data_IF_446826793176
#
_entry.id   IF_446826793176
#
_cell.length_a   1.000
_cell.length_b   1.000
_cell.length_c   1.000
_cell.angle_alpha   90.00
_cell.angle_beta   90.00
_cell.angle_gamma   90.00
#
_symmetry.space_group_name_H-M   'P 1'
#
loop_
_entity.id
_entity.type
_entity.pdbx_description
1 polymer ?
#
# COMPACT_ATOMS: atom_id res chain seq x y z
N UNK A 1 18.31 5.28 28.78
CA UNK A 1 16.80 5.45 28.85
C UNK A 1 15.96 4.54 27.84
N UNK A 2 15.53 3.85 28.33
CA UNK A 2 14.31 2.76 27.48
C UNK A 2 13.15 3.30 27.20
N UNK A 3 13.01 3.77 26.13
CA UNK A 3 11.68 4.79 25.82
C UNK A 3 10.63 3.60 26.00
N UNK A 4 9.68 3.53 26.73
CA UNK A 4 8.35 2.51 27.20
C UNK A 4 7.62 2.55 26.08
N UNK A 5 6.94 1.41 26.10
CA UNK A 5 5.90 0.53 25.25
C UNK A 5 4.78 1.43 25.91
N UNK A 6 4.89 2.21 24.44
CA UNK A 6 3.61 3.20 24.62
C UNK A 6 2.27 2.17 24.75
N UNK A 7 1.43 1.57 25.77
CA UNK A 7 0.18 0.73 24.72
C UNK A 7 -0.35 1.96 24.56
N UNK A 8 -0.74 1.58 23.24
CA UNK A 8 -1.76 2.68 22.33
C UNK A 8 -3.32 2.36 23.20
N UNK A 9 -4.24 3.02 23.51
CA UNK A 9 -5.23 2.86 24.41
C UNK A 9 -6.51 2.25 23.17
N UNK A 10 -7.51 1.57 23.39
CA UNK A 10 -8.27 1.07 22.69
C UNK A 10 -9.41 2.07 21.80
N UNK A 11 -9.13 3.45 22.68
CA UNK A 11 -9.62 4.46 22.06
C UNK A 11 -9.04 5.17 20.68
N UNK A 12 -8.32 4.70 20.26
CA UNK A 12 -7.35 5.19 19.02
C UNK A 12 -7.91 4.98 18.00
N UNK A 13 -9.21 6.31 17.12
CA UNK A 13 -9.85 6.09 15.93
C UNK A 13 -8.76 6.51 14.76
N UNK A 14 -7.76 7.08 14.82
CA UNK A 14 -6.57 7.33 14.07
C UNK A 14 -4.98 7.72 14.48
N UNK A 15 -3.94 6.83 14.18
CA UNK A 15 -2.67 6.90 14.43
C UNK A 15 -1.77 7.36 13.36
N UNK A 16 -1.03 8.04 13.26
CA UNK A 16 0.43 8.81 12.81
C UNK A 16 1.19 7.89 12.48
N UNK A 17 1.75 7.79 11.49
CA UNK A 17 2.47 6.80 10.66
C UNK A 17 3.94 6.75 11.37
N UNK A 18 4.47 8.12 12.70
CA UNK A 18 5.89 8.42 13.38
C UNK A 18 5.32 7.59 14.57
N UNK A 19 4.03 7.36 14.88
CA UNK A 19 4.01 6.39 16.13
C UNK A 19 3.50 5.35 16.36
N UNK A 20 3.91 4.31 14.99
CA UNK A 20 3.50 3.11 14.29
C UNK A 20 4.55 2.41 14.26
N UNK A 21 4.51 1.07 14.46
CA UNK A 21 6.14 0.38 13.71
C UNK A 21 5.47 -1.07 14.12
N UNK A 22 6.63 -2.14 13.36
CA UNK A 22 6.28 -3.70 13.31
C UNK A 22 5.38 -4.47 14.24
N UNK A 23 5.13 -4.13 15.66
CA UNK A 23 4.57 -4.12 16.46
C UNK A 23 3.13 -4.27 16.14
N UNK A 24 2.69 -3.40 15.47
CA UNK A 24 1.54 -2.47 15.62
C UNK A 24 0.34 -2.80 14.63
N UNK A 25 0.37 -4.56 13.99
CA UNK A 25 -0.04 -4.57 13.12
C UNK A 25 -1.34 -5.04 13.36
N UNK A 26 -2.34 -5.68 14.43
CA UNK A 26 -3.14 -5.51 14.72
C UNK A 26 -4.14 -4.56 15.30
N UNK A 27 -3.37 -3.33 14.90
CA UNK A 27 -4.10 -1.83 14.41
C UNK A 27 -4.06 -1.30 13.50
N UNK A 28 -2.68 -1.15 12.66
CA UNK A 28 -2.50 -0.78 11.75
C UNK A 28 -2.58 -1.44 10.61
N UNK A 29 -2.67 -2.68 10.03
CA UNK A 29 -2.67 -4.03 9.42
C UNK A 29 -0.82 -4.25 9.30
N UNK A 30 -0.56 -4.89 8.34
CA UNK A 30 0.68 -5.37 8.11
C UNK A 30 1.61 -4.25 7.01
N UNK A 31 0.93 -3.55 6.45
CA UNK A 31 1.57 -2.49 5.78
C UNK A 31 1.40 -1.21 6.40
N UNK A 32 0.62 -0.79 7.43
CA UNK A 32 0.64 0.55 8.10
C UNK A 32 1.90 0.55 9.15
N UNK A 33 1.92 -0.94 10.03
CA UNK A 33 2.68 -1.33 10.42
C UNK A 33 4.26 -1.13 10.13
N UNK A 34 4.53 -1.49 9.16
CA UNK A 34 5.44 -1.62 8.12
C UNK A 34 6.00 -0.60 7.88
N UNK A 35 5.05 0.35 7.56
CA UNK A 35 5.29 1.54 7.12
C UNK A 35 5.82 2.73 7.93
N UNK A 36 5.37 2.49 9.56
CA UNK A 36 5.42 3.03 10.38
C UNK A 36 6.60 2.71 10.68
N UNK A 37 7.50 1.81 10.79
CA UNK A 37 8.80 0.96 11.04
C UNK A 37 9.75 2.21 10.04
N UNK A 38 9.19 1.90 8.75
CA UNK A 38 10.45 2.76 7.67
C UNK A 38 10.40 3.87 8.66
N UNK A 39 9.52 4.85 8.63
CA UNK A 39 9.31 6.46 9.56
C UNK A 39 10.59 6.49 10.47
N UNK A 40 9.90 5.18 11.26
CA UNK A 40 10.78 5.53 12.31
C UNK A 40 12.39 4.78 11.97
N UNK A 41 12.66 4.25 11.46
CA UNK A 41 13.92 4.10 10.92
C UNK A 41 14.62 5.16 9.87
N UNK A 42 14.28 6.60 9.53
CA UNK A 42 14.60 7.34 9.13
C UNK A 42 14.51 7.60 7.46
N UNK A 43 13.45 6.69 7.22
CA UNK A 43 13.44 6.47 5.74
C UNK A 43 12.30 7.40 4.81
N UNK A 44 12.61 8.13 3.79
CA UNK A 44 12.58 8.40 3.27
C UNK A 44 10.44 8.38 2.60
N UNK A 45 9.58 8.02 3.83
CA UNK A 45 7.86 7.82 3.39
C UNK A 45 7.50 8.85 3.40
N UNK A 46 6.16 9.16 2.76
CA UNK A 46 4.99 10.30 2.44
C UNK A 46 4.58 10.42 3.65
N UNK A 47 4.08 11.95 4.74
CA UNK A 47 3.24 12.02 5.41
C UNK A 47 2.31 11.08 5.52
N UNK A 48 1.85 10.54 6.45
CA UNK A 48 0.17 9.96 6.35
C UNK A 48 -0.33 9.42 7.82
N UNK A 49 -1.63 8.97 8.30
CA UNK A 49 -1.65 8.60 9.18
C UNK A 49 -2.68 7.07 8.63
N UNK A 50 -2.86 6.31 9.71
CA UNK A 50 -3.94 4.75 9.52
C UNK A 50 -4.95 5.43 10.14
N UNK A 51 -6.07 5.03 9.47
CA UNK A 51 -7.62 4.79 10.48
C UNK A 51 -7.30 3.13 10.94
N UNK A 52 -7.33 2.78 12.08
CA UNK A 52 -6.84 1.40 12.62
C UNK A 52 -8.40 1.36 12.89
N UNK A 53 -7.95 -0.43 12.72
CA UNK A 53 -8.53 -2.06 12.10
C UNK A 53 -9.73 -1.69 13.33
N UNK A 54 -9.76 -1.17 14.73
CA UNK A 54 -10.71 -1.48 15.64
C UNK A 54 -11.62 -0.05 15.44
N UNK A 55 -11.51 1.15 14.53
CA UNK A 55 -12.28 2.14 13.95
C UNK A 55 -13.52 1.20 13.10
N UNK A 56 -13.05 0.35 12.37
CA UNK A 56 -13.89 0.12 11.59
C UNK A 56 -14.98 -1.00 12.11
N UNK A 57 -14.63 -1.67 13.01
CA UNK A 57 -15.18 -2.89 14.06
C UNK A 57 -16.52 -1.85 14.85
N UNK A 58 -15.35 -0.74 15.11
CA UNK A 58 -16.55 0.03 15.97
C UNK A 58 -17.62 1.01 15.73
N UNK A 59 -17.30 1.71 13.96
CA UNK A 59 -18.37 2.04 13.18
C UNK A 59 -19.60 1.31 12.65
N UNK A 60 -18.94 -0.32 12.40
CA UNK A 60 -20.40 -1.49 12.46
C UNK A 60 -21.07 -1.44 13.29
N UNK A 61 -20.61 -1.91 14.86
CA UNK A 61 -21.18 -2.00 16.16
C UNK A 61 -22.18 -0.40 16.27
N UNK A 62 -22.04 0.66 15.99
CA UNK A 62 -22.74 1.93 16.25
C UNK A 62 -23.73 1.72 15.34
N UNK A 63 -23.49 1.50 14.21
CA UNK A 63 -24.42 1.16 13.13
C UNK A 63 -25.34 0.57 13.43
N UNK A 64 -25.35 -0.95 13.89
CA UNK A 64 -26.18 -2.01 14.06
C UNK A 64 -25.95 -2.50 13.10
N UNK A 65 -24.50 -2.13 11.99
CA UNK A 65 -25.10 -3.32 10.52
C UNK A 65 -24.05 -4.44 10.71
N UNK A 66 -23.06 -4.33 11.92
CA UNK A 66 -21.91 -5.58 12.16
C UNK A 66 -23.07 -7.05 11.78
N UNK A 67 -23.76 -7.26 12.45
CA UNK A 67 -24.56 -8.75 12.14
C UNK A 67 -25.07 -8.89 10.92
N UNK A 68 -26.20 -8.11 10.62
CA UNK A 68 -26.12 -8.25 8.84
C UNK A 68 -25.29 -8.44 8.12
N UNK A 69 -24.04 -7.14 8.28
CA UNK A 69 -22.57 -7.68 7.63
C UNK A 69 -21.59 -9.40 7.56
N UNK A 70 -21.68 -9.74 8.74
CA UNK A 70 -21.63 -10.90 9.01
C UNK A 70 -22.37 -11.80 8.47
N UNK A 71 -23.98 -12.03 8.31
CA UNK A 71 -24.57 -13.23 8.03
C UNK A 71 -24.13 -12.96 6.27
N UNK A 72 -24.76 -11.68 5.67
CA UNK A 72 -24.40 -11.38 4.31
C UNK A 72 -22.90 -12.18 3.73
N UNK A 73 -21.94 -12.10 4.56
CA UNK A 73 -20.34 -12.58 4.19
C UNK A 73 -20.75 -13.79 4.39
N UNK A 74 -21.47 -14.49 5.60
CA UNK A 74 -21.95 -16.08 5.42
C UNK A 74 -21.93 -16.95 4.51
N UNK A 75 -22.86 -16.18 3.61
CA UNK A 75 -23.45 -16.93 2.02
C UNK A 75 -22.49 -17.33 0.98
N UNK A 76 -21.77 -16.54 1.50
CA UNK A 76 -20.48 -16.92 0.22
C UNK A 76 -19.90 -18.38 0.46
N UNK A 77 -20.72 -19.37 0.91
CA UNK A 77 -19.76 -20.41 0.86
C UNK A 77 -18.77 -21.50 0.24
N UNK A 78 -17.99 -21.86 0.34
CA UNK A 78 -16.68 -22.06 -0.01
C UNK A 78 -17.13 -22.72 -1.64
N UNK A 79 -16.45 -21.89 -1.94
CA UNK A 79 -15.89 -22.52 -4.01
C UNK A 79 -17.44 -22.09 -4.53
N UNK A 80 -17.94 -21.34 -4.37
CA UNK A 80 -19.31 -21.40 -5.45
C UNK A 80 -19.03 -19.65 -5.76
N UNK A 81 -18.82 -19.47 -6.88
CA UNK A 81 -18.66 -17.87 -7.76
C UNK A 81 -19.89 -17.14 -7.70
N UNK A 82 -20.81 -17.65 -7.93
CA UNK A 82 -22.30 -16.88 -7.69
C UNK A 82 -22.75 -16.70 -6.76
N UNK A 83 -22.62 -17.07 -6.09
CA UNK A 83 -22.49 -16.76 -4.18
C UNK A 83 -21.94 -16.14 -3.80
N UNK A 84 -20.57 -16.32 -4.13
CA UNK A 84 -19.45 -15.05 -3.77
C UNK A 84 -19.69 -13.72 -4.11
N UNK A 85 -20.05 -13.87 -5.75
CA UNK A 85 -20.99 -12.71 -6.02
C UNK A 85 -22.14 -11.80 -5.18
N UNK A 86 -23.15 -12.63 -4.85
CA UNK A 86 -24.33 -12.63 -4.14
C UNK A 86 -24.06 -12.02 -2.70
N UNK A 87 -23.04 -12.49 -2.43
CA UNK A 87 -22.27 -12.15 -1.00
C UNK A 87 -21.66 -10.95 -0.54
N UNK A 88 -20.69 -10.56 -2.11
CA UNK A 88 -20.30 -9.35 -2.07
C UNK A 88 -20.70 -8.02 -2.60
N UNK A 89 -22.03 -8.61 -3.81
CA UNK A 89 -23.07 -7.41 -3.40
C UNK A 89 -23.74 -6.74 -2.15
N UNK A 90 -23.99 -8.24 -1.57
CA UNK A 90 -24.78 -7.69 -0.24
C UNK A 90 -24.55 -6.86 0.98
N UNK A 91 -22.74 -7.63 0.87
CA UNK A 91 -22.08 -6.69 1.86
C UNK A 91 -21.30 -5.60 1.44
N UNK A 92 -21.20 -5.52 -0.14
CA UNK A 92 -21.57 -3.55 -0.69
C UNK A 92 -22.32 -3.00 -0.54
N UNK A 93 -23.80 -3.30 -0.04
CA UNK A 93 -24.56 -2.34 0.12
C UNK A 93 -24.94 -2.22 1.16
N UNK A 94 -24.45 -2.97 2.37
CA UNK A 94 -24.23 -3.07 3.93
C UNK A 94 -23.51 -1.85 3.93
N UNK A 95 -22.21 -2.16 3.70
CA UNK A 95 -20.98 -1.04 3.79
C UNK A 95 -21.43 0.01 2.81
N UNK A 96 -22.08 0.34 2.06
CA UNK A 96 -22.49 1.66 1.34
C UNK A 96 -23.57 2.47 2.38
N UNK A 97 -24.66 1.75 3.00
CA UNK A 97 -25.59 2.26 4.50
C UNK A 97 -24.45 2.93 5.57
N UNK A 98 -22.88 2.30 5.70
CA UNK A 98 -22.63 2.24 6.86
C UNK A 98 -22.20 4.31 6.84
N UNK A 99 -23.35 5.00 7.94
CA UNK A 99 -22.77 6.17 8.38
C UNK A 99 -21.81 6.23 9.48
N UNK A 100 -20.12 6.74 8.85
CA UNK A 100 -19.24 6.64 9.63
C UNK A 100 -19.44 7.61 10.91
N UNK A 101 -19.00 7.49 11.97
CA UNK A 101 -19.54 8.04 13.38
C UNK A 101 -18.65 9.12 13.50
N UNK A 102 -19.66 10.38 13.84
CA UNK A 102 -19.17 11.51 14.04
C UNK A 102 -17.62 12.14 14.68
N UNK A 103 -17.55 11.28 15.37
CA UNK A 103 -16.39 11.46 16.29
C UNK A 103 -15.04 10.73 15.41
N UNK A 104 -15.57 9.40 14.51
CA UNK A 104 -14.32 8.64 13.88
C UNK A 104 -13.97 9.89 12.87
N UNK A 105 -15.22 10.39 11.72
CA UNK A 105 -15.20 11.19 10.62
C UNK A 105 -14.25 12.30 11.31
N UNK A 106 -14.55 12.97 12.48
CA UNK A 106 -13.90 14.18 12.72
C UNK A 106 -11.74 13.65 12.91
N UNK A 107 -11.83 12.82 13.41
CA UNK A 107 -10.51 12.03 13.69
C UNK A 107 -10.10 12.08 12.09
N UNK A 108 -10.42 11.48 11.20
CA UNK A 108 -10.16 11.30 10.01
C UNK A 108 -9.64 12.70 9.25
N UNK A 109 -10.94 13.26 9.53
CA UNK A 109 -10.56 14.86 8.89
C UNK A 109 -9.31 15.34 9.51
N UNK A 110 -9.28 15.74 10.96
CA UNK A 110 -7.91 16.04 11.22
C UNK A 110 -6.67 15.64 10.91
N UNK A 111 -6.49 14.21 11.11
CA UNK A 111 -5.32 13.75 9.98
C UNK A 111 -5.66 14.20 8.82
N UNK A 112 -6.16 14.10 8.09
CA UNK A 112 -6.06 14.34 6.39
C UNK A 112 -5.75 16.06 6.43
N UNK A 113 -6.53 16.93 7.41
CA UNK A 113 -5.73 18.32 7.32
C UNK A 113 -4.70 18.60 7.97
N UNK A 114 -4.26 17.67 9.30
CA UNK A 114 -2.92 17.43 9.27
C UNK A 114 -1.88 17.73 8.46
N UNK A 115 -1.82 16.80 7.37
CA UNK A 115 -0.83 16.18 5.88
C UNK A 115 -0.89 18.11 5.27
N UNK A 116 -1.47 18.91 5.38
CA UNK A 116 -1.80 20.13 4.47
C UNK A 116 -3.24 20.41 4.12
N UNK A 117 -3.56 21.67 3.44
CA UNK A 117 -4.58 22.11 3.13
C UNK A 117 -4.60 21.35 1.32
N UNK A 118 -5.98 21.02 0.99
CA UNK A 118 -5.94 20.38 -0.16
C UNK A 118 -4.50 19.32 -0.76
N UNK A 119 -3.93 18.78 0.44
CA UNK A 119 -3.42 17.66 -0.53
C UNK A 119 -3.97 16.51 -1.13
N UNK A 120 -3.42 16.08 -1.83
CA UNK A 120 -3.92 14.64 -2.30
C UNK A 120 -3.33 13.55 -1.96
N UNK A 121 -4.02 12.44 -1.27
CA UNK A 121 -3.77 11.18 -0.87
C UNK A 121 -4.17 9.84 -1.15
N UNK A 122 -2.79 9.09 -1.06
CA UNK A 122 -3.51 8.00 -1.56
C UNK A 122 -4.21 7.26 -0.02
N UNK A 123 -5.46 6.49 -0.59
CA UNK A 123 -5.98 5.64 0.55
C UNK A 123 -6.01 4.17 0.22
N UNK A 124 -5.48 3.46 1.12
CA UNK A 124 -4.55 1.85 1.01
C UNK A 124 -5.47 1.15 1.85
N UNK A 125 -5.93 0.15 1.37
CA UNK A 125 -6.16 -0.72 2.83
C UNK A 125 -4.86 -1.83 2.88
N UNK A 126 -5.09 -1.88 4.18
CA UNK A 126 -3.82 -2.61 5.45
C UNK A 126 -4.56 -3.46 6.30
N UNK A 127 -4.51 -5.13 5.54
CA UNK A 127 -5.20 -5.90 6.42
C UNK A 127 -3.92 -6.39 7.32
N UNK A 128 -5.00 -7.05 8.44
CA UNK A 128 -4.27 -7.44 9.67
C UNK A 128 -3.91 -8.76 9.63
N UNK A 129 -4.04 -9.40 9.03
CA UNK A 129 -4.06 -10.78 8.85
C UNK A 129 -2.83 -11.21 7.97
N UNK A 130 -2.29 -9.98 7.04
CA UNK A 130 -1.36 -9.66 6.03
C UNK A 130 -0.25 -10.68 5.84
N UNK A 131 0.41 -10.33 7.31
CA UNK A 131 1.74 -11.06 7.88
C UNK A 131 1.59 -12.67 8.39
N UNK A 132 1.06 -13.03 8.00
CA UNK A 132 1.13 -14.46 8.13
C UNK A 132 2.09 -14.96 7.44
N UNK A 133 3.28 -15.53 7.79
CA UNK A 133 4.64 -15.57 6.83
C UNK A 133 4.57 -16.39 5.79
N UNK A 134 3.87 -16.87 4.96
CA UNK A 134 3.35 -17.41 3.99
C UNK A 134 2.16 -17.02 3.20
N UNK A 135 1.54 -16.17 3.56
CA UNK A 135 0.46 -15.70 2.50
C UNK A 135 0.26 -14.54 1.92
N UNK A 136 0.48 -14.39 0.87
CA UNK A 136 0.82 -12.89 0.20
C UNK A 136 -1.33 -13.19 0.10
N UNK A 137 -1.64 -11.57 0.70
CA UNK A 137 -2.75 -11.20 0.30
C UNK A 137 -1.79 -10.08 -1.22
N UNK A 138 -1.67 -10.52 -1.82
CA UNK A 138 -0.99 -10.22 -2.85
C UNK A 138 -2.90 -9.79 -4.08
N UNK A 139 -2.79 -8.75 -4.46
CA UNK A 139 -3.57 -7.97 -5.62
C UNK A 139 -4.89 -8.23 -4.82
N UNK A 140 -5.36 -8.25 -3.35
CA UNK A 140 -6.72 -8.36 -3.05
C UNK A 140 -7.04 -6.97 -2.17
N UNK A 141 -5.82 -5.90 -2.34
CA UNK A 141 -5.27 -4.71 -1.50
C UNK A 141 -6.39 -3.84 -2.50
N UNK A 142 -6.99 -2.82 -1.83
CA UNK A 142 -7.71 -1.90 -2.86
C UNK A 142 -7.25 -0.06 -2.14
N UNK A 143 -6.62 0.30 -3.21
CA UNK A 143 -5.93 1.55 -3.32
C UNK A 143 -6.64 2.82 -3.98
N UNK A 144 -6.82 3.57 -3.28
CA UNK A 144 -7.42 4.96 -3.93
C UNK A 144 -6.80 5.74 -4.28
N UNK A 145 -5.91 6.06 -5.47
CA UNK A 145 -4.70 7.41 -5.22
C UNK A 145 -5.88 9.05 -5.91
N UNK A 146 -4.87 9.53 -5.88
CA UNK A 146 -4.95 11.06 -6.02
C UNK A 146 -6.47 11.72 -5.32
N UNK A 147 -6.93 11.07 -4.36
CA UNK A 147 -8.53 11.60 -3.48
C UNK A 147 -7.90 12.84 -2.87
N UNK A 148 -9.06 13.46 -3.15
CA UNK A 148 -8.96 14.94 -2.47
C UNK A 148 -10.36 15.50 -2.24
N UNK A 149 -10.09 16.01 -1.33
CA UNK A 149 -11.33 16.71 -0.19
C UNK A 149 -11.83 15.77 0.84
N UNK A 150 -12.82 16.50 2.20
CA UNK A 150 -13.19 16.07 2.91
C UNK A 150 -14.14 14.79 2.30
N UNK A 151 -14.84 14.82 1.74
CA UNK A 151 -15.91 13.94 1.35
C UNK A 151 -15.22 12.54 0.44
N UNK A 152 -14.38 12.94 -0.51
CA UNK A 152 -13.71 11.86 -1.16
C UNK A 152 -13.31 11.20 -0.08
N UNK A 153 -12.06 11.82 0.69
CA UNK A 153 -11.26 10.81 1.84
C UNK A 153 -12.21 9.81 2.07
N UNK A 154 -13.38 10.37 2.81
CA UNK A 154 -14.27 9.55 3.99
C UNK A 154 -14.63 8.43 2.96
N UNK A 155 -15.53 8.52 1.69
CA UNK A 155 -15.47 8.04 1.02
C UNK A 155 -14.47 6.73 0.58
N UNK A 156 -13.56 6.73 0.29
CA UNK A 156 -12.44 6.48 -0.30
C UNK A 156 -11.94 5.08 1.22
N UNK A 157 -11.89 5.98 2.48
CA UNK A 157 -11.91 4.81 3.39
C UNK A 157 -13.30 3.88 3.51
N UNK A 158 -14.48 4.32 3.25
CA UNK A 158 -15.36 2.87 3.46
C UNK A 158 -15.48 2.37 2.31
N UNK A 159 -14.90 2.71 1.29
CA UNK A 159 -14.35 1.70 -0.11
C UNK A 159 -13.45 0.79 0.09
N UNK A 160 -12.65 1.56 0.83
CA UNK A 160 -11.84 0.18 1.35
C UNK A 160 -12.02 -0.82 2.67
N UNK A 161 -12.75 -0.34 3.20
CA UNK A 161 -13.52 -1.43 3.80
C UNK A 161 -14.66 -2.23 3.74
N UNK A 162 -14.97 -1.52 2.26
CA UNK A 162 -15.74 -2.55 1.55
C UNK A 162 -15.35 -3.59 0.37
N UNK A 163 -13.49 -3.23 0.26
CA UNK A 163 -12.80 -4.47 -0.48
C UNK A 163 -12.06 -6.10 0.65
N UNK A 164 -12.91 -5.57 2.12
CA UNK A 164 -12.71 -6.92 2.62
C UNK A 164 -13.95 -7.80 2.47
N UNK A 165 -15.01 -7.27 1.80
CA UNK A 165 -15.87 -8.77 1.01
C UNK A 165 -15.92 -8.71 -0.40
N UNK A 166 -15.04 -8.14 -0.94
CA UNK A 166 -15.53 -8.58 -2.44
C UNK A 166 -15.22 -9.75 -2.68
N UNK A 167 -14.87 -10.33 -3.77
CA UNK A 167 -15.72 -11.72 -4.00
C UNK A 167 -13.93 -12.46 -3.90
N UNK A 168 -12.99 -12.28 -4.46
CA UNK A 168 -11.67 -12.71 -4.16
C UNK A 168 -11.45 -12.95 -2.67
N UNK A 169 -11.66 -12.14 -1.76
CA UNK A 169 -11.35 -11.38 -0.48
C UNK A 169 -12.13 -12.43 0.45
N UNK A 170 -13.47 -12.67 -0.08
CA UNK A 170 -14.36 -14.02 0.40
C UNK A 170 -14.10 -15.24 0.22
N UNK A 171 -13.71 -15.64 -1.05
CA UNK A 171 -13.03 -16.71 -1.42
C UNK A 171 -11.87 -17.10 -1.01
N UNK A 172 -10.76 -16.16 -0.78
CA UNK A 172 -9.52 -16.63 -0.12
C UNK A 172 -9.81 -17.22 1.32
N UNK A 173 -10.37 -16.09 2.34
CA UNK A 173 -11.15 -16.13 3.50
C UNK A 173 -11.59 -17.49 3.62
N UNK A 174 -12.43 -18.00 2.93
CA UNK A 174 -13.09 -19.57 2.90
C UNK A 174 -12.23 -20.22 2.73
N UNK A 175 -10.88 -20.24 1.67
CA UNK A 175 -9.88 -21.55 1.45
C UNK A 175 -9.14 -21.84 2.57
N UNK A 176 -8.63 -20.57 3.17
CA UNK A 176 -7.83 -20.44 4.61
C UNK A 176 -8.49 -20.96 5.75
N UNK A 177 -10.02 -21.26 5.81
CA UNK A 177 -10.32 -20.95 6.75
C UNK A 177 -10.70 -19.96 8.04
N UNK A 178 -10.61 -19.20 7.20
CA UNK A 178 -10.43 -17.77 8.35
C UNK A 178 -11.54 -17.12 9.17
N UNK A 179 -11.97 -18.01 10.06
CA UNK A 179 -13.34 -17.59 10.59
C UNK A 179 -13.81 -16.21 11.48
N UNK A 180 -12.37 -15.99 12.08
CA UNK A 180 -12.44 -14.74 12.57
C UNK A 180 -13.08 -13.42 12.26
N UNK A 181 -13.53 -12.46 12.47
CA UNK A 181 -14.55 -11.16 12.20
C UNK A 181 -13.71 -10.42 11.14
N UNK A 182 -13.19 -10.53 9.70
CA UNK A 182 -12.23 -9.49 9.57
C UNK A 182 -12.27 -8.32 10.06
N UNK A 183 -11.30 -7.70 10.09
CA UNK A 183 -10.33 -5.83 10.42
C UNK A 183 -9.59 -5.55 9.49
N UNK A 184 -10.13 -4.38 9.11
CA UNK A 184 -9.16 -3.56 8.11
C UNK A 184 -8.64 -2.21 8.33
N UNK A 185 -7.26 -2.23 8.39
CA UNK A 185 -7.18 -0.48 8.54
C UNK A 185 -7.29 0.10 7.61
N UNK A 186 -7.03 1.45 7.62
CA UNK A 186 -6.77 2.36 5.84
C UNK A 186 -5.51 3.00 6.20
N UNK A 187 -4.62 2.77 5.67
CA UNK A 187 -3.59 4.04 5.57
C UNK A 187 -4.00 5.32 4.65
N UNK A 188 -4.01 6.36 5.10
CA UNK A 188 -3.93 8.00 4.61
C UNK A 188 -3.20 8.27 4.03
N UNK A 189 -2.14 8.49 2.91
CA UNK A 189 -0.97 9.00 2.88
C UNK A 189 -1.18 9.71 1.72
N UNK A 190 0.15 11.10 1.74
CA UNK A 190 0.04 12.00 1.01
C UNK A 190 0.51 11.47 -0.47
N UNK A 191 -0.17 11.88 -1.30
CA UNK A 191 0.30 11.16 -2.76
C UNK A 191 1.53 11.45 -3.74
N UNK A 192 2.51 10.84 -3.58
CA UNK A 192 3.79 11.20 -4.53
C UNK A 192 3.26 11.84 -5.75
N UNK A 193 2.78 12.82 -6.23
CA UNK A 193 2.76 13.21 -7.68
C UNK A 193 4.26 12.35 -8.33
N UNK A 194 4.18 11.50 -9.05
CA UNK A 194 6.14 11.02 -8.65
C UNK A 194 5.70 11.31 -10.88
N UNK A 195 7.19 11.70 -10.86
CA UNK A 195 7.83 11.46 -12.00
C UNK A 195 8.27 10.38 -12.37
N UNK A 196 8.71 9.48 -11.73
CA UNK A 196 9.53 7.95 -11.96
C UNK A 196 9.17 7.29 -10.54
N UNK A 197 8.93 6.18 -10.93
CA UNK A 197 8.37 4.92 -9.87
C UNK A 197 8.82 3.61 -10.02
N UNK A 198 8.65 2.48 -9.47
CA UNK A 198 9.01 1.28 -9.72
C UNK A 198 9.13 0.49 -8.36
N UNK A 199 9.88 -0.83 -8.10
CA UNK A 199 10.24 -1.16 -7.36
C UNK A 199 11.73 -1.59 -7.32
N UNK A 200 12.29 -1.80 -6.44
CA UNK A 200 13.32 -2.40 -6.15
C UNK A 200 13.61 -3.62 -4.80
N UNK A 201 14.08 -4.73 -5.49
CA UNK A 201 14.65 -5.67 -4.91
C UNK A 201 15.76 -6.02 -4.18
N UNK A 202 16.50 -5.93 -3.13
CA UNK A 202 17.49 -6.17 -1.83
C UNK A 202 18.16 -7.35 -2.07
N UNK A 203 17.77 -8.14 -3.23
CA UNK A 203 18.23 -9.35 -4.01
C UNK A 203 18.04 -9.77 -5.13
N UNK A 204 18.65 -9.95 -6.23
CA UNK A 204 18.21 -10.44 -7.22
C UNK A 204 16.92 -11.96 -7.03
N UNK A 205 15.52 -11.44 -7.36
CA UNK A 205 14.46 -12.42 -7.64
C UNK A 205 14.85 -13.43 -8.35
N UNK A 206 15.09 -13.45 -9.62
CA UNK A 206 15.56 -14.46 -10.79
C UNK A 206 16.41 -15.18 -10.15
N UNK A 207 17.06 -15.17 -9.78
CA UNK A 207 18.79 -15.84 -9.39
C UNK A 207 18.34 -16.24 -8.01
N UNK A 208 18.10 -15.48 -6.93
CA UNK A 208 18.36 -15.59 -5.52
C UNK A 208 19.68 -14.70 -5.30
N UNK A 209 20.10 -14.34 -5.97
CA UNK A 209 22.27 -13.99 -5.84
C UNK A 209 21.24 -12.28 -5.14
N UNK A 210 21.81 -12.71 -3.54
CA UNK A 210 21.67 -11.79 -2.59
C UNK A 210 23.16 -10.68 -2.76
N UNK A 211 23.82 -11.53 -3.58
CA UNK A 211 25.01 -10.00 -3.57
C UNK A 211 24.38 -8.93 -4.25
N UNK A 212 23.43 -9.04 -5.37
CA UNK A 212 23.05 -8.21 -6.19
C UNK A 212 21.95 -7.51 -5.40
N UNK A 213 21.37 -6.27 -6.05
CA UNK A 213 20.28 -5.50 -5.96
C UNK A 213 19.53 -4.88 -7.43
N UNK A 214 18.50 -5.29 -7.51
CA UNK A 214 17.39 -5.12 -9.15
C UNK A 214 16.72 -3.87 -8.62
N UNK A 215 16.66 -3.03 -9.41
CA UNK A 215 15.84 -1.85 -9.77
C UNK A 215 15.13 -2.00 -11.09
N UNK A 216 13.77 -1.74 -10.73
CA UNK A 216 12.79 -1.66 -12.05
C UNK A 216 12.28 -0.06 -11.71
N UNK A 217 12.36 0.46 -12.95
CA UNK A 217 11.68 1.82 -13.03
C UNK A 217 10.57 1.97 -14.40
N UNK A 218 9.95 2.60 -14.35
CA UNK A 218 8.97 3.56 -14.97
C UNK A 218 8.62 4.75 -15.13
N UNK A 219 8.14 5.46 -15.86
CA UNK A 219 7.56 7.08 -15.76
C UNK A 219 6.37 7.01 -15.31
N UNK A 220 5.86 8.17 -14.57
CA UNK A 220 4.76 8.53 -13.73
C UNK A 220 4.16 7.58 -12.26
N UNK A 221 3.03 7.06 -12.43
CA UNK A 221 2.85 6.73 -11.13
C UNK A 221 3.03 5.05 -11.10
N UNK A 222 3.47 4.62 -9.87
CA UNK A 222 3.81 3.30 -9.42
C UNK A 222 3.16 2.14 -10.15
N UNK A 223 1.73 2.08 -10.19
CA UNK A 223 0.73 1.35 -10.47
C UNK A 223 1.55 0.58 -12.12
N UNK A 224 1.41 1.61 -13.35
CA UNK A 224 2.16 0.87 -14.44
C UNK A 224 3.21 -0.35 -14.48
N UNK A 225 4.04 -0.32 -13.65
CA UNK A 225 4.66 -1.60 -13.03
C UNK A 225 4.20 -2.58 -12.39
N UNK A 226 3.38 -2.06 -11.08
CA UNK A 226 3.19 -3.25 -10.37
C UNK A 226 1.73 -4.00 -10.91
N UNK A 227 0.81 -3.61 -12.09
CA UNK A 227 0.01 -3.70 -13.04
C UNK A 227 0.92 -4.66 -13.99
N UNK A 228 1.96 -4.60 -14.07
CA UNK A 228 2.55 -5.36 -15.51
C UNK A 228 2.27 -4.92 -17.00
N UNK A 229 1.93 -3.64 -16.81
CA UNK A 229 1.52 -3.14 -18.75
C UNK A 229 2.26 -2.58 -18.96
N UNK A 230 3.60 -2.12 -18.74
CA UNK A 230 5.10 -2.11 -19.21
C UNK A 230 6.07 -2.73 -19.02
N UNK A 231 6.80 -3.25 -19.91
CA UNK A 231 8.43 -3.36 -19.56
C UNK A 231 9.09 -2.48 -18.86
N UNK A 232 9.52 -2.46 -17.61
CA UNK A 232 10.09 -1.06 -16.85
C UNK A 232 11.61 -1.32 -17.25
N UNK A 233 12.60 0.05 -17.13
CA UNK A 233 14.10 -0.47 -17.38
C UNK A 233 14.45 -1.26 -15.82
N UNK A 234 14.76 -2.08 -16.21
CA UNK A 234 16.16 -2.96 -15.56
C UNK A 234 17.47 -2.70 -15.13
N UNK A 235 17.86 -2.20 -13.71
CA UNK A 235 19.69 -1.79 -13.33
C UNK A 235 19.71 -3.06 -12.39
N UNK A 236 20.57 -3.18 -12.70
CA UNK A 236 21.36 -4.14 -11.65
C UNK A 236 22.95 -3.77 -11.16
N UNK A 237 22.80 -3.86 -9.67
CA UNK A 237 23.54 -3.15 -8.63
C UNK A 237 24.32 -4.10 -7.99
N UNK A 238 25.84 -3.91 -8.37
CA UNK A 238 27.15 -4.52 -7.38
C UNK A 238 26.60 -4.46 -5.62
N UNK A 239 26.24 -5.30 -4.57
CA UNK A 239 25.69 -4.32 -3.56
C UNK A 239 27.71 -3.24 -2.85
N UNK A 240 28.15 -4.76 -3.14
CA UNK A 240 29.77 -4.38 -2.24
C UNK A 240 30.42 -3.62 -3.08
N UNK A 241 30.68 -1.70 -2.37
CA UNK A 241 30.94 -0.85 -3.23
C UNK A 241 30.08 -0.25 -4.19
N UNK A 242 28.46 -0.10 -3.68
CA UNK A 242 27.93 0.30 -4.89
C UNK A 242 28.18 0.54 -6.37
N UNK A 243 28.42 -0.02 -7.11
CA UNK A 243 28.20 -0.02 -9.23
C UNK A 243 27.26 -0.72 -9.85
N UNK A 244 27.08 0.06 -10.64
CA UNK A 244 26.10 -0.03 -11.67
C UNK A 244 26.57 -1.46 -12.69
N UNK A 245 26.13 -2.48 -12.45
CA UNK A 245 26.62 -3.84 -13.40
C UNK A 245 26.10 -3.72 -14.62
N UNK A 246 24.89 -3.43 -14.98
CA UNK A 246 24.00 -3.46 -16.08
C UNK A 246 22.60 -2.40 -15.94
N UNK A 247 22.46 -2.48 -17.26
CA UNK A 247 21.22 -1.69 -17.46
C UNK A 247 20.59 -2.54 -19.05
N UNK A 248 19.27 -2.88 -18.36
CA UNK A 248 18.26 -3.20 -19.57
C UNK A 248 17.03 -1.91 -19.38
N UNK A 249 17.23 -1.59 -20.95
CA UNK A 249 16.00 -0.82 -21.16
C UNK A 249 15.09 -1.30 -21.62
N UNK A 250 13.98 -1.46 -20.70
CA UNK A 250 12.35 -1.84 -21.46
C UNK A 250 11.59 -0.61 -22.13
N UNK A 251 9.96 -1.00 -22.85
CA UNK A 251 9.58 -0.73 -23.14
C UNK A 251 8.12 -0.04 -22.48
N UNK A 252 8.29 1.25 -22.43
CA UNK A 252 7.34 2.07 -21.36
C UNK A 252 6.58 2.90 -22.13
N UNK A 253 5.96 1.69 -22.81
CA UNK A 253 4.54 2.55 -23.73
C UNK A 253 3.57 3.84 -23.42
N UNK A 254 3.64 3.47 -21.79
CA UNK A 254 2.19 4.14 -20.93
C UNK A 254 3.02 4.58 -20.03
N UNK A 255 2.35 6.17 -19.43
CA UNK A 255 2.26 6.24 -18.30
C UNK A 255 1.30 6.80 -17.75
N UNK A 256 0.72 6.46 -16.07
CA UNK A 256 -0.57 6.93 -15.35
C UNK A 256 -0.01 8.46 -14.37
N UNK A 257 -0.54 9.54 -15.19
CA UNK A 257 -0.18 10.64 -14.35
C UNK A 257 -1.60 11.17 -13.28
N UNK A 258 -1.73 12.29 -12.80
CA UNK A 258 -2.87 12.84 -12.22
C UNK A 258 -3.04 13.90 -13.46
N UNK A 259 -4.36 13.71 -13.93
CA UNK A 259 -4.92 14.56 -15.08
C UNK A 259 -5.36 16.17 -14.66
N UNK A 260 -5.87 16.93 -15.33
CA UNK A 260 -6.41 18.26 -15.34
C UNK A 260 -7.80 18.52 -14.30
N UNK A 261 -8.61 16.88 -13.94
CA UNK A 261 -9.56 16.88 -12.82
C UNK A 261 -9.73 16.01 -12.13
N UNK A 262 -7.94 16.41 -11.43
CA UNK A 262 -7.87 15.59 -10.52
C UNK A 262 -7.17 14.31 -10.43
N UNK A 263 -7.78 13.02 -11.41
CA UNK A 263 -7.84 11.63 -11.26
C UNK A 263 -6.48 11.33 -11.68
N UNK A 264 -6.69 10.24 -11.69
CA UNK A 264 -5.28 9.29 -12.76
C UNK A 264 -5.67 8.91 -14.30
N UNK A 265 -5.20 9.63 -15.07
CA UNK A 265 -5.11 9.77 -16.49
C UNK A 265 -3.91 8.98 -16.84
N UNK A 266 -4.55 7.73 -17.78
CA UNK A 266 -3.91 6.87 -18.35
C UNK A 266 -3.50 7.89 -19.89
N UNK A 267 -1.51 8.04 -20.44
CA UNK A 267 -1.55 8.55 -21.48
C UNK A 267 0.06 7.82 -22.40
N UNK A 268 -0.15 7.52 -23.43
CA UNK A 268 0.43 7.04 -24.58
C UNK A 268 1.41 7.90 -24.51
N UNK A 269 2.73 7.35 -24.22
CA UNK A 269 4.29 7.51 -24.11
C UNK A 269 4.64 8.12 -26.39
N UNK A 270 5.12 9.17 -26.21
CA UNK A 270 5.18 8.74 -27.47
C UNK A 270 7.04 8.46 -27.45
N UNK A 271 7.33 6.99 -28.97
CA UNK A 271 8.43 6.58 -29.43
C UNK A 271 9.59 6.96 -28.60
N UNK A 272 9.91 8.13 -28.71
CA UNK A 272 11.23 9.13 -28.30
C UNK A 272 11.23 8.83 -26.70
N UNK A 273 9.93 9.02 -26.39
CA UNK A 273 10.08 8.82 -24.80
C UNK A 273 9.90 7.55 -24.09
N UNK A 274 9.67 6.86 -24.72
CA UNK A 274 9.13 5.62 -24.59
C UNK A 274 10.13 4.63 -24.30
N UNK A 275 11.47 4.81 -25.25
CA UNK A 275 12.59 4.13 -25.51
C UNK A 275 13.57 5.18 -24.84
N UNK A 276 13.75 5.68 -23.67
CA UNK A 276 14.63 6.96 -23.05
C UNK A 276 14.88 6.07 -21.42
N UNK A 277 15.69 6.00 -21.25
CA UNK A 277 16.05 5.50 -20.30
C UNK A 277 15.63 6.66 -18.81
N UNK A 278 15.07 5.49 -17.51
CA UNK A 278 14.41 6.25 -16.66
C UNK A 278 15.05 7.05 -15.57
N UNK A 279 16.31 6.51 -14.86
CA UNK A 279 17.18 7.04 -14.35
C UNK A 279 18.37 7.07 -14.72
N UNK A 280 19.15 8.30 -14.32
CA UNK A 280 21.15 7.82 -14.53
C UNK A 280 21.50 7.04 -13.54
N UNK A 281 22.64 7.09 -13.93
CA UNK A 281 23.85 5.85 -12.62
C UNK A 281 23.75 6.85 -11.41
N UNK A 282 23.67 7.89 -11.21
CA UNK A 282 23.80 8.65 -10.16
C UNK A 282 22.53 7.91 -9.29
N UNK A 283 21.16 8.45 -9.96
CA UNK A 283 20.71 7.96 -8.86
C UNK A 283 19.98 6.48 -9.26
N UNK A 284 20.31 5.70 -9.77
CA UNK A 284 20.23 4.17 -9.31
C UNK A 284 21.49 4.15 -8.24
N UNK A 285 22.45 4.60 -8.27
CA UNK A 285 23.20 4.67 -6.57
C UNK A 285 22.76 5.12 -5.52
N UNK A 286 21.69 6.25 -5.83
CA UNK A 286 21.40 7.00 -5.02
C UNK A 286 20.05 6.04 -4.14
N UNK A 287 19.05 5.20 -4.80
CA UNK A 287 17.88 4.53 -4.65
C UNK A 287 18.60 3.19 -4.19
N UNK A 288 19.62 2.58 -4.67
CA UNK A 288 20.28 1.47 -4.23
C UNK A 288 20.63 1.66 -2.78
N UNK A 289 21.50 2.45 -2.45
CA UNK A 289 21.51 3.08 -1.01
C UNK A 289 20.75 3.24 -0.35
N UNK A 290 19.39 3.47 -0.45
CA UNK A 290 18.36 3.42 -0.14
C UNK A 290 17.89 1.97 0.40
N UNK A 291 17.85 1.28 -0.72
CA UNK A 291 17.77 -0.25 -0.16
C UNK A 291 18.39 -1.02 0.63
N UNK A 292 19.99 -0.64 0.34
CA UNK A 292 21.09 -1.17 1.43
C UNK A 292 20.47 -1.00 3.04
N UNK A 293 19.79 0.53 2.86
CA UNK A 293 19.45 0.66 4.21
C UNK A 293 17.81 0.29 4.80
N UNK A 294 17.35 0.24 4.02
CA UNK A 294 16.05 -1.06 4.05
C UNK A 294 16.35 -2.39 4.51
N UNK A 295 17.39 -2.91 3.86
CA UNK A 295 17.82 -4.28 3.51
C UNK A 295 18.50 -4.62 5.20
N UNK A 296 19.53 -3.74 5.69
CA UNK A 296 20.40 -3.56 6.78
C UNK A 296 19.39 -3.24 8.30
N UNK A 297 18.42 -2.49 8.07
CA UNK A 297 17.08 -2.71 8.67
C UNK A 297 15.94 -3.46 8.94
N UNK A 298 15.97 -4.22 8.36
CA UNK A 298 14.75 -5.37 8.04
C UNK A 298 16.01 -7.30 8.09
N UNK A 299 17.34 -6.85 8.04
CA UNK A 299 18.15 -7.83 8.18
C UNK A 299 18.36 -9.33 7.32
N UNK A 300 17.43 -8.81 6.08
CA UNK A 300 16.94 -9.70 5.45
C UNK A 300 15.98 -9.06 3.88
N UNK A 301 16.60 -9.83 2.36
CA UNK A 301 16.31 -9.26 1.44
C UNK A 301 14.72 -8.49 1.69
N UNK A 302 14.61 -7.23 0.88
CA UNK A 302 13.09 -6.66 0.87
C UNK A 302 12.59 -6.46 -0.79
N UNK A 303 11.89 -6.39 -1.13
CA UNK A 303 10.74 -6.07 -2.02
C UNK A 303 10.29 -4.47 -1.75
N UNK A 304 10.86 -3.37 -2.57
CA UNK A 304 10.42 -1.98 -1.85
C UNK A 304 9.56 -1.26 -2.97
N UNK A 305 8.83 -0.60 -2.79
CA UNK A 305 8.21 0.13 -3.62
C UNK A 305 8.68 1.46 -3.79
N UNK A 306 8.64 2.35 -4.98
CA UNK A 306 9.80 3.62 -4.58
C UNK A 306 9.05 4.66 -5.66
N UNK A 307 8.95 5.91 -5.32
CA UNK A 307 8.58 6.95 -6.40
C UNK A 307 9.38 7.95 -5.97
N UNK A 308 9.57 8.70 -7.19
CA UNK A 308 10.22 10.18 -7.47
C UNK A 308 9.45 11.25 -7.72
N UNK A 309 9.90 12.23 -6.60
CA UNK A 309 8.96 13.64 -7.49
C UNK A 309 9.90 14.95 -6.83
N UNK A 310 10.06 15.56 -8.09
CA UNK A 310 10.76 17.09 -7.59
C UNK A 310 12.61 16.85 -7.08
N UNK A 311 12.82 15.65 -7.75
CA UNK A 311 13.99 15.19 -7.00
C UNK A 311 14.41 14.21 -5.89
N UNK A 312 13.23 14.38 -5.11
CA UNK A 312 12.99 13.13 -3.85
C UNK A 312 12.40 11.97 -3.97
N UNK A 313 13.36 11.03 -3.39
CA UNK A 313 13.26 10.09 -3.23
C UNK A 313 11.97 9.37 -2.37
N UNK A 314 10.93 8.46 -2.22
CA UNK A 314 9.88 8.12 -1.52
C UNK A 314 10.04 6.76 -1.63
N UNK A 315 9.72 6.09 -0.24
CA UNK A 315 9.41 4.68 0.10
C UNK A 315 7.78 4.85 -0.03
N UNK A 316 7.13 3.81 -0.64
CA UNK A 316 5.78 3.86 -0.78
C UNK A 316 5.48 1.87 0.14
N UNK A 317 6.42 1.42 0.13
CA UNK A 317 6.37 -0.11 0.45
C UNK A 317 7.43 -0.76 0.50
N UNK A 318 7.31 -1.60 2.06
CA UNK A 318 8.81 -2.09 1.78
C UNK A 318 8.34 -3.65 2.42
N UNK A 319 8.75 -4.83 2.30
CA UNK A 319 7.93 -6.41 2.29
C UNK A 319 9.70 -7.46 1.98
N UNK A 320 9.23 -8.47 3.19
CA UNK A 320 9.87 -9.47 2.49
C UNK A 320 9.57 -10.16 1.54
N UNK A 321 10.91 -10.47 0.32
CA UNK A 321 10.80 -10.84 -0.62
C UNK A 321 10.48 -12.92 -0.36
N UNK A 322 9.78 -13.81 -0.16
CA UNK A 322 8.96 -14.44 -0.05
C UNK A 322 9.30 -16.03 -1.30
N UNK A 323 9.66 -15.20 -1.93
CA UNK A 323 9.81 -16.14 -3.74
C UNK A 323 11.58 -15.45 -4.52
N UNK A 324 12.00 -16.61 -4.14
CA UNK A 324 13.24 -16.21 -4.91
C UNK A 324 13.91 -17.72 -5.81
N UNK A 325 14.24 -17.62 -6.59
CA UNK A 325 13.90 -19.02 -7.66
C UNK A 325 14.56 -18.40 -8.98
#
# INVERSE_FOLDING_TARGET
>A
MIQGVRTMTKDTWVVGLADLGRKDVEVAGGKGANLGELVRAGLPVPAGFVVTAQAFIRALEASGLRDELRDAAALGGFDDPDRLEEAAGRAGDIISRLEVPKDLKSAILAGYHGLGEWVAVAVRSSATAEDAEDTSFAGMNSTFTNVLGDDDVIDAVRRCWASLYAPRALSYRASQRLVEEPALAVIVQEMVDSERSGVMFTADPSTGDTSRLVIEAAFGLGEVVVSGEVEPDTYVVDKEGPTLASVRLGRKDVEIRRGDDGRDERRDLTPGRAAEQVLTESEVLELARTGLRIHAHYGQPQDVEWAASKGQWFVLQSRPITTMG
#
